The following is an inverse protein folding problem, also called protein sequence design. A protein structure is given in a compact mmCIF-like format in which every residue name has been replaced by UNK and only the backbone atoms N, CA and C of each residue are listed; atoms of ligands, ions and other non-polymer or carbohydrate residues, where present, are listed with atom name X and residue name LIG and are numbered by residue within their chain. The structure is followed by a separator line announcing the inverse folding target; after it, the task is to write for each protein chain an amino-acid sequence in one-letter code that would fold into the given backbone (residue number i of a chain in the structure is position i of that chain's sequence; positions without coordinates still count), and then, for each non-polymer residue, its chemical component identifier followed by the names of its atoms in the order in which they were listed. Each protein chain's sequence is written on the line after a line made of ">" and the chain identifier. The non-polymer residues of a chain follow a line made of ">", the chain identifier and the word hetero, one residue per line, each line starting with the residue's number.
data_IF_393207735668
#
_entry.id   IF_393207735668
#
_cell.length_a   1.000
_cell.length_b   1.000
_cell.length_c   1.000
_cell.angle_alpha   90.00
_cell.angle_beta   90.00
_cell.angle_gamma   90.00
#
_symmetry.space_group_name_H-M   'P 1'
#
loop_
_entity.id
_entity.type
_entity.pdbx_description
1 polymer ?
#
# COMPACT_ATOMS: atom_id res chain seq x y z
N UNK A 1 -22.12 18.62 8.73
CA UNK A 1 -21.79 18.90 7.67
C UNK A 1 -23.54 18.75 7.01
N UNK A 2 -23.91 19.74 6.92
CA UNK A 2 -25.48 20.10 6.60
C UNK A 2 -25.54 19.53 5.29
N UNK A 3 -26.89 18.90 4.81
CA UNK A 3 -27.14 18.53 2.99
C UNK A 3 -26.85 19.87 2.20
N UNK A 4 -27.24 20.91 2.87
CA UNK A 4 -27.01 21.86 1.89
C UNK A 4 -25.78 22.59 1.53
N UNK A 5 -24.74 21.96 2.37
CA UNK A 5 -23.06 22.68 2.31
C UNK A 5 -22.73 21.86 1.33
N UNK A 6 -22.98 20.52 1.12
CA UNK A 6 -23.05 19.43 0.39
C UNK A 6 -23.01 19.80 -0.99
N UNK A 7 -24.32 20.39 -1.41
CA UNK A 7 -25.10 20.47 -2.61
C UNK A 7 -24.41 21.76 -3.04
N UNK A 8 -23.71 23.00 -2.00
CA UNK A 8 -23.31 23.82 -2.55
C UNK A 8 -21.52 23.55 -3.05
N UNK A 9 -20.95 22.76 -2.31
CA UNK A 9 -19.59 22.48 -2.59
C UNK A 9 -19.65 21.25 -4.05
N UNK A 10 -20.79 20.29 -4.32
CA UNK A 10 -20.87 20.21 -5.44
C UNK A 10 -20.61 20.71 -6.61
N UNK A 11 -21.43 21.76 -6.39
CA UNK A 11 -22.03 22.62 -7.71
C UNK A 11 -20.79 23.48 -8.00
N UNK A 12 -20.18 23.79 -7.31
CA UNK A 12 -19.00 24.60 -7.38
C UNK A 12 -17.33 23.59 -7.85
N UNK A 13 -17.41 22.74 -7.44
CA UNK A 13 -16.70 21.70 -7.72
C UNK A 13 -16.85 21.29 -9.40
N UNK A 14 -17.86 20.83 -9.74
CA UNK A 14 -18.62 19.87 -10.37
C UNK A 14 -17.95 20.64 -11.79
N UNK A 15 -18.36 22.54 -12.08
CA UNK A 15 -17.33 22.85 -13.31
C UNK A 15 -15.77 23.15 -13.68
N UNK A 16 -15.49 22.95 -12.39
CA UNK A 16 -13.94 22.70 -12.39
C UNK A 16 -13.67 21.31 -12.99
N UNK A 17 -13.94 20.26 -12.73
CA UNK A 17 -13.76 19.10 -12.91
C UNK A 17 -13.88 19.12 -14.18
N UNK A 18 -15.13 19.50 -15.00
CA UNK A 18 -15.71 19.43 -16.19
C UNK A 18 -14.62 20.05 -16.97
N UNK A 19 -13.68 21.42 -16.48
CA UNK A 19 -12.70 22.43 -17.28
C UNK A 19 -11.46 21.50 -17.24
N UNK A 20 -10.92 20.92 -16.06
CA UNK A 20 -9.96 20.17 -16.30
C UNK A 20 -10.27 19.00 -17.36
N UNK A 21 -11.46 18.42 -17.49
CA UNK A 21 -11.26 16.88 -18.68
C UNK A 21 -11.31 17.59 -19.62
N UNK A 22 -12.10 18.54 -19.88
CA UNK A 22 -11.37 19.47 -21.56
C UNK A 22 -10.15 19.73 -21.89
N UNK A 23 -9.96 20.36 -20.68
CA UNK A 23 -8.38 21.20 -20.82
C UNK A 23 -7.20 20.58 -21.12
N UNK A 24 -7.40 19.33 -20.64
CA UNK A 24 -6.07 18.64 -20.02
C UNK A 24 -5.03 18.74 -18.64
N UNK A 25 -6.03 19.81 -18.23
CA UNK A 25 -4.72 20.41 -17.36
C UNK A 25 -4.65 19.59 -15.58
N UNK A 26 -3.55 18.95 -15.49
CA UNK A 26 -3.22 18.00 -14.57
C UNK A 26 -2.82 18.77 -13.14
N UNK A 27 -2.79 19.35 -13.30
CA UNK A 27 -2.67 20.11 -11.71
C UNK A 27 -3.76 20.67 -11.10
N UNK A 28 -5.07 20.98 -11.98
CA UNK A 28 -6.33 21.26 -11.57
C UNK A 28 -6.86 19.96 -11.74
N UNK A 29 -6.40 18.91 -11.99
CA UNK A 29 -6.72 17.41 -11.77
C UNK A 29 -6.57 16.86 -10.66
N UNK A 30 -5.58 17.28 -10.32
CA UNK A 30 -4.53 16.75 -9.07
C UNK A 30 -5.27 17.09 -7.94
N UNK A 31 -5.70 18.39 -7.87
CA UNK A 31 -6.33 19.02 -6.68
C UNK A 31 -7.46 18.63 -6.98
N UNK A 32 -8.40 18.91 -7.47
CA UNK A 32 -9.75 18.14 -7.80
C UNK A 32 -10.11 16.48 -7.27
N UNK A 33 -8.81 16.16 -7.12
CA UNK A 33 -9.02 14.61 -6.67
C UNK A 33 -8.07 14.19 -5.05
N UNK A 34 -8.22 15.44 -4.66
CA UNK A 34 -7.21 16.08 -3.04
C UNK A 34 -9.50 15.35 -2.52
N UNK A 35 -10.23 15.82 -2.97
CA UNK A 35 -11.76 15.09 -1.96
C UNK A 35 -11.71 13.88 -2.00
N UNK A 36 -11.59 13.54 -0.89
CA UNK A 36 -11.60 12.31 -0.14
C UNK A 36 -13.23 12.13 0.46
N UNK A 37 -14.25 12.92 0.24
CA UNK A 37 -15.63 13.00 0.98
C UNK A 37 -16.18 11.37 0.03
N UNK A 38 -16.76 10.52 0.33
CA UNK A 38 -17.37 9.96 -0.43
C UNK A 38 -18.79 10.13 -1.16
N UNK A 39 -19.59 11.22 -0.54
CA UNK A 39 -20.81 11.47 -0.74
C UNK A 39 -20.85 12.65 -1.90
N UNK A 40 -20.03 13.51 -1.25
CA UNK A 40 -19.51 14.53 -2.68
C UNK A 40 -18.89 13.88 -3.84
N UNK A 41 -18.07 12.99 -3.62
CA UNK A 41 -17.73 12.08 -4.59
C UNK A 41 -18.90 11.85 -5.71
N UNK A 42 -20.00 10.75 -5.07
CA UNK A 42 -21.53 10.20 -5.50
C UNK A 42 -21.71 11.56 -6.02
N UNK A 43 -22.23 12.39 -5.41
CA UNK A 43 -23.13 14.07 -5.66
C UNK A 43 -22.63 14.29 -7.46
N UNK A 44 -21.03 14.50 -7.40
CA UNK A 44 -20.52 15.05 -8.83
C UNK A 44 -20.75 13.61 -10.18
N UNK A 45 -20.37 12.41 -9.26
CA UNK A 45 -20.40 11.34 -10.43
C UNK A 45 -21.81 11.44 -10.90
N UNK A 46 -22.83 11.50 -10.10
CA UNK A 46 -24.31 11.16 -11.16
C UNK A 46 -24.67 12.58 -11.49
N UNK A 47 -23.69 13.81 -11.65
CA UNK A 47 -24.28 14.92 -12.30
C UNK A 47 -23.42 15.03 -13.45
N UNK A 48 -22.22 13.66 -13.37
CA UNK A 48 -21.65 14.34 -15.06
C UNK A 48 -21.82 13.48 -16.12
N UNK A 49 -21.64 13.69 -16.86
CA UNK A 49 -21.98 13.85 -18.25
C UNK A 49 -21.35 12.18 -18.98
N UNK A 50 -21.94 11.33 -19.97
CA UNK A 50 -21.14 10.26 -20.20
C UNK A 50 -20.44 10.55 -21.14
N UNK A 51 -20.35 11.11 -21.94
CA UNK A 51 -18.67 11.79 -22.66
C UNK A 51 -17.71 11.77 -21.40
N UNK A 52 -17.93 12.52 -20.83
CA UNK A 52 -16.71 13.02 -19.12
C UNK A 52 -16.85 12.39 -18.57
N UNK A 53 -17.61 11.26 -18.11
CA UNK A 53 -17.21 9.85 -17.36
C UNK A 53 -16.47 8.90 -18.44
N UNK A 54 -16.10 8.72 -19.37
CA UNK A 54 -15.27 7.81 -20.66
C UNK A 54 -13.98 8.57 -20.86
N UNK A 55 -13.72 9.89 -20.14
CA UNK A 55 -12.52 10.86 -20.48
C UNK A 55 -12.01 10.66 -18.81
N UNK A 56 -12.56 10.74 -17.76
CA UNK A 56 -12.23 10.86 -16.17
C UNK A 56 -12.07 9.41 -15.93
N UNK A 57 -12.61 8.08 -16.49
CA UNK A 57 -11.88 7.15 -16.63
C UNK A 57 -11.12 6.94 -17.02
N UNK A 58 -10.42 7.19 -17.80
CA UNK A 58 -9.11 6.89 -18.86
C UNK A 58 -7.62 8.01 -17.78
N UNK A 59 -8.34 9.35 -17.57
CA UNK A 59 -7.09 9.97 -16.59
C UNK A 59 -7.17 8.92 -15.31
N UNK A 60 -7.81 8.79 -14.75
CA UNK A 60 -8.18 8.16 -13.24
C UNK A 60 -7.34 6.84 -13.83
N UNK A 61 -7.39 6.16 -14.71
CA UNK A 61 -6.56 4.60 -14.52
C UNK A 61 -5.10 5.40 -14.70
N UNK A 62 -4.65 6.17 -15.55
CA UNK A 62 -3.28 6.71 -16.26
C UNK A 62 -2.57 6.80 -14.73
N UNK A 63 -3.52 8.08 -13.95
CA UNK A 63 -3.08 8.47 -12.63
C UNK A 63 -2.98 7.66 -11.66
N UNK A 64 -3.51 6.77 -12.10
CA UNK A 64 -3.42 5.52 -10.64
C UNK A 64 -1.57 4.43 -11.22
N UNK A 65 -1.77 4.26 -12.84
CA UNK A 65 -0.43 3.63 -12.91
C UNK A 65 0.83 4.66 -13.10
N UNK A 66 0.64 5.97 -12.72
CA UNK A 66 1.84 7.03 -13.02
C UNK A 66 2.02 7.13 -10.91
N UNK A 67 1.09 7.05 -9.84
CA UNK A 67 1.23 7.31 -8.61
C UNK A 67 0.19 6.48 -7.84
N UNK A 68 0.89 5.08 -7.68
CA UNK A 68 -0.09 3.92 -7.27
C UNK A 68 -0.27 4.80 -5.07
N UNK A 69 0.73 5.03 -4.92
CA UNK A 69 0.59 5.87 -3.65
C UNK A 69 -0.45 6.79 -3.34
N UNK A 70 -1.09 7.62 -4.17
CA UNK A 70 -1.95 8.67 -3.99
C UNK A 70 -3.32 7.67 -4.21
N UNK A 71 -4.19 7.16 -3.00
CA UNK A 71 -5.21 6.07 -2.67
C UNK A 71 -6.76 6.90 -3.19
N UNK A 72 -6.79 8.46 -3.46
CA UNK A 72 -8.28 9.44 -3.67
C UNK A 72 -8.05 8.87 -5.05
N UNK A 73 -6.89 8.84 -5.92
CA UNK A 73 -7.84 8.30 -7.12
C UNK A 73 -8.88 6.97 -6.97
N UNK A 74 -7.74 5.86 -6.98
CA UNK A 74 -8.55 4.29 -6.45
C UNK A 74 -9.96 4.99 -6.10
N UNK A 75 -10.12 5.43 -4.83
CA UNK A 75 -11.69 5.69 -4.41
C UNK A 75 -12.78 6.44 -5.56
N UNK A 76 -12.24 7.59 -6.71
CA UNK A 76 -12.98 8.09 -7.35
C UNK A 76 -13.26 7.02 -8.75
N UNK A 77 -12.13 6.10 -8.95
CA UNK A 77 -12.10 4.92 -9.70
C UNK A 77 -13.26 3.98 -9.46
N UNK A 78 -13.15 3.61 -8.17
CA UNK A 78 -14.29 2.60 -7.65
C UNK A 78 -15.72 3.23 -7.49
N UNK A 79 -15.69 4.42 -7.52
CA UNK A 79 -16.98 4.96 -7.03
C UNK A 79 -17.34 5.15 -8.89
N UNK A 80 -16.85 5.42 -9.66
CA UNK A 80 -17.34 5.70 -11.19
C UNK A 80 -17.72 4.64 -11.39
N UNK A 81 -16.93 3.39 -11.63
CA UNK A 81 -17.17 2.34 -11.61
C UNK A 81 -18.40 1.62 -11.81
N UNK A 82 -19.12 1.59 -10.06
CA UNK A 82 -20.19 1.67 -9.57
C UNK A 82 -21.54 2.15 -9.95
N UNK A 83 -21.36 3.22 -10.29
CA UNK A 83 -21.98 4.14 -10.76
C UNK A 83 -22.74 4.30 -12.28
N UNK A 84 -21.38 4.08 -13.11
CA UNK A 84 -21.75 4.38 -13.94
C UNK A 84 -20.80 3.01 -15.41
N UNK A 85 -21.04 2.02 -15.05
CA UNK A 85 -20.86 0.39 -15.28
C UNK A 85 -21.57 0.05 -16.54
N UNK A 86 -22.76 0.53 -16.83
CA UNK A 86 -23.13 0.43 -17.69
C UNK A 86 -22.74 0.97 -19.38
N UNK A 87 -22.14 2.26 -18.79
CA UNK A 87 -21.76 2.99 -20.08
C UNK A 87 -20.37 2.42 -20.10
N UNK A 88 -19.52 2.43 -19.22
CA UNK A 88 -18.33 1.86 -19.15
C UNK A 88 -17.76 0.65 -20.22
N UNK A 89 -18.36 -0.48 -19.78
CA UNK A 89 -18.83 -1.98 -20.33
C UNK A 89 -18.70 -1.66 -22.00
N UNK A 90 -20.12 -0.74 -22.80
CA UNK A 90 -20.06 -0.40 -23.60
C UNK A 90 -18.74 -0.13 -24.61
N UNK A 91 -17.49 0.42 -24.06
CA UNK A 91 -16.73 0.90 -24.61
C UNK A 91 -15.07 -0.22 -24.32
N UNK A 92 -14.98 -0.86 -25.24
CA UNK A 92 -13.99 -2.09 -25.28
C UNK A 92 -12.59 -1.76 -25.35
N UNK A 93 -12.56 -0.40 -25.43
CA UNK A 93 -10.94 0.35 -25.05
C UNK A 93 -11.12 0.26 -23.67
N UNK A 94 -11.81 0.78 -22.52
CA UNK A 94 -11.72 0.85 -21.45
C UNK A 94 -12.00 -0.44 -20.63
N UNK A 95 -12.49 -1.32 -21.10
CA UNK A 95 -12.57 -2.59 -20.69
C UNK A 95 -11.25 -3.55 -20.62
N UNK A 96 -10.56 -3.12 -21.62
CA UNK A 96 -9.20 -3.17 -21.85
C UNK A 96 -7.92 -2.97 -21.01
N UNK A 97 -8.31 -1.51 -20.87
CA UNK A 97 -7.26 -0.87 -19.82
C UNK A 97 -7.64 -1.03 -18.37
N UNK A 98 -8.93 -1.76 -18.13
CA UNK A 98 -9.21 -1.86 -16.65
C UNK A 98 -8.73 -3.02 -16.50
N UNK A 99 -8.29 -4.36 -17.33
CA UNK A 99 -7.71 -5.74 -17.41
C UNK A 99 -6.69 -5.10 -17.14
N UNK A 100 -5.62 -4.58 -18.07
CA UNK A 100 -4.09 -4.37 -18.18
C UNK A 100 -3.83 -3.58 -16.56
N UNK A 101 -4.87 -2.83 -15.96
CA UNK A 101 -5.04 -2.51 -14.40
C UNK A 101 -4.78 -3.33 -13.36
N UNK A 102 -5.52 -4.46 -13.57
CA UNK A 102 -6.10 -5.72 -12.68
C UNK A 102 -4.93 -6.36 -12.45
N UNK A 103 -4.52 -6.87 -13.73
CA UNK A 103 -3.07 -7.26 -14.14
C UNK A 103 -1.76 -6.67 -13.22
N UNK A 104 -1.73 -5.72 -13.21
CA UNK A 104 -0.91 -5.05 -12.59
C UNK A 104 -0.78 -5.29 -10.85
N UNK A 105 -2.32 -4.96 -10.63
CA UNK A 105 -2.38 -4.69 -9.35
C UNK A 105 -2.06 -6.25 -8.60
N UNK A 106 -2.53 -7.21 -9.00
CA UNK A 106 -2.17 -8.21 -9.00
C UNK A 106 -1.12 -8.79 -8.94
N UNK A 107 -0.19 -8.34 -10.26
CA UNK A 107 1.19 -8.74 -9.90
C UNK A 107 2.01 -8.07 -8.82
N UNK A 108 1.47 -6.86 -8.31
CA UNK A 108 2.05 -5.95 -7.11
C UNK A 108 1.73 -6.83 -5.95
N UNK A 109 0.35 -7.53 -6.08
CA UNK A 109 0.33 -8.28 -4.51
C UNK A 109 0.82 -9.26 -4.13
N UNK A 110 1.39 -9.94 -5.38
CA UNK A 110 2.11 -11.18 -5.59
C UNK A 110 3.58 -10.85 -4.66
N UNK A 111 3.96 -9.67 -4.87
CA UNK A 111 5.73 -8.90 -4.54
C UNK A 111 5.46 -8.23 -3.15
N UNK A 112 4.14 -8.27 -2.97
CA UNK A 112 3.81 -7.49 -1.25
C UNK A 112 4.41 -8.77 -0.80
N UNK A 113 3.95 -10.17 -0.27
CA UNK A 113 4.57 -10.69 0.19
C UNK A 113 6.11 -11.29 0.68
N UNK A 114 6.55 -10.89 -0.31
CA UNK A 114 8.37 -10.93 -0.57
C UNK A 114 8.50 -10.10 0.33
N UNK A 115 8.32 -8.26 0.06
CA UNK A 115 8.51 -7.11 0.50
C UNK A 115 8.14 -7.65 2.20
N UNK A 116 7.41 -7.79 2.55
CA UNK A 116 6.71 -8.27 4.24
C UNK A 116 7.72 -9.12 4.31
N UNK A 117 8.37 -10.46 3.83
CA UNK A 117 9.44 -10.80 4.62
C UNK A 117 10.43 -10.33 4.82
N UNK A 118 11.08 -9.32 3.80
CA UNK A 118 12.86 -8.94 3.90
C UNK A 118 12.13 -7.42 5.07
N UNK A 119 11.09 -6.95 4.80
CA UNK A 119 10.97 -5.83 5.91
C UNK A 119 11.35 -7.00 7.26
N UNK A 120 10.36 -7.70 7.53
CA UNK A 120 10.32 -8.93 9.32
C UNK A 120 11.92 -9.03 9.42
N UNK A 121 12.58 -9.72 8.46
CA UNK A 121 14.04 -9.95 8.51
C UNK A 121 14.62 -8.67 9.07
N UNK A 122 14.70 -6.83 8.49
CA UNK A 122 15.47 -5.88 8.70
C UNK A 122 14.80 -5.76 10.38
N UNK A 123 13.64 -5.74 10.44
CA UNK A 123 13.04 -5.59 12.16
C UNK A 123 14.30 -6.46 12.48
N UNK A 124 14.06 -7.64 12.24
CA UNK A 124 14.93 -8.27 13.24
C UNK A 124 16.47 -7.85 13.18
N UNK A 125 17.25 -7.71 12.39
CA UNK A 125 18.01 -7.26 12.39
C UNK A 125 18.58 -5.91 13.31
N UNK A 126 17.60 -4.95 13.56
CA UNK A 126 17.40 -3.62 13.84
C UNK A 126 17.35 -3.76 15.23
N UNK A 127 16.26 -4.79 15.73
CA UNK A 127 16.40 -5.44 16.96
C UNK A 127 17.60 -5.79 17.63
N UNK A 128 18.75 -6.54 16.81
CA UNK A 128 19.25 -6.97 17.39
C UNK A 128 20.82 -5.81 17.54
N UNK A 129 20.95 -4.34 16.80
CA UNK A 129 21.81 -3.93 16.92
C UNK A 129 21.53 -3.14 17.88
N UNK A 130 20.47 -2.70 17.98
CA UNK A 130 19.75 -1.98 19.45
C UNK A 130 20.12 -2.77 20.54
N UNK A 131 20.31 -3.70 20.78
CA UNK A 131 20.37 -4.89 22.16
C UNK A 131 22.26 -4.71 21.94
N UNK A 132 22.53 -4.73 20.93
CA UNK A 132 24.19 -4.62 21.17
C UNK A 132 24.87 -2.94 21.43
N UNK A 133 24.57 -2.39 21.01
CA UNK A 133 24.40 -1.31 21.24
C UNK A 133 24.02 -0.86 22.78
N UNK A 134 22.65 -1.48 23.55
CA UNK A 134 22.21 -1.54 24.70
C UNK A 134 23.65 -2.13 25.90
N UNK A 135 23.48 -3.10 25.03
CA UNK A 135 24.75 -3.87 26.13
C UNK A 135 25.80 -3.55 26.22
N UNK A 136 26.38 -2.71 25.25
CA UNK A 136 27.87 -1.72 25.02
C UNK A 136 28.10 -0.45 25.76
N UNK A 137 26.90 -0.27 26.22
CA UNK A 137 26.31 0.98 26.74
C UNK A 137 26.11 0.60 28.89
N UNK A 138 25.52 -0.91 29.15
CA UNK A 138 25.68 -1.22 30.38
C UNK A 138 26.80 -1.84 30.90
N UNK A 139 27.43 -2.35 30.19
CA UNK A 139 28.88 -2.59 30.07
C UNK A 139 29.77 -1.46 30.77
N UNK A 140 29.76 0.02 30.78
CA UNK A 140 30.50 1.15 30.81
C UNK A 140 30.04 1.62 31.94
N UNK A 141 28.94 1.15 32.60
CA UNK A 141 28.64 2.13 33.87
C UNK A 141 28.41 1.24 35.27
N UNK A 142 29.45 0.13 35.08
CA UNK A 142 29.97 -0.59 36.35
C UNK A 142 32.11 -0.44 36.72
N UNK A 143 32.22 0.57 35.76
CA UNK A 143 33.91 1.10 36.03
C UNK A 143 33.92 2.57 36.20
N UNK A 144 33.52 3.04 36.59
CA UNK A 144 33.48 4.96 36.97
C UNK A 144 33.10 5.20 38.21
N UNK A 145 34.20 5.19 39.54
CA UNK A 145 34.44 5.52 41.01
C UNK A 145 36.21 5.25 40.81
N UNK A 146 36.63 5.96 39.84
CA UNK A 146 37.92 6.65 39.94
C UNK A 146 38.76 7.52 39.02
N UNK A 147 38.55 8.63 39.91
CA UNK A 147 39.75 9.83 39.35
C UNK A 147 40.54 10.23 37.77
N UNK A 148 39.48 11.64 37.44
CA UNK A 148 40.59 12.31 36.54
C UNK A 148 42.07 12.20 36.84
N UNK A 149 42.60 11.98 35.78
CA UNK A 149 44.04 12.48 35.81
C UNK A 149 44.11 12.68 34.09
N UNK A 150 45.10 13.62 32.91
CA UNK A 150 45.32 13.90 32.05
C UNK A 150 46.46 13.18 31.58
N UNK A 151 47.22 12.29 30.78
CA UNK A 151 47.98 12.55 30.22
C UNK A 151 48.25 12.00 28.48
N UNK A 152 48.37 12.97 27.77
CA UNK A 152 49.14 12.72 26.04
C UNK A 152 49.52 10.97 25.85
N UNK A 153 48.91 10.85 24.71
CA UNK A 153 49.51 10.38 23.55
C UNK A 153 51.19 9.73 23.67
N UNK A 154 51.44 8.72 23.29
CA UNK A 154 52.60 8.09 22.72
C UNK A 154 52.34 6.33 22.47
N UNK A 155 53.47 6.51 21.29
CA UNK A 155 53.05 5.03 20.47
C UNK A 155 54.36 4.40 20.28
N UNK A 156 54.22 3.10 21.04
CA UNK A 156 55.23 1.78 20.31
C UNK A 156 55.03 0.43 20.46
N UNK A 157 55.10 -0.30 19.15
CA UNK A 157 55.77 -1.55 19.29
C UNK A 157 54.63 -2.56 19.36
N UNK A 158 54.49 -3.38 18.04
CA UNK A 158 54.83 -4.72 17.64
C UNK A 158 55.13 -5.74 18.62
N UNK A 159 54.65 -6.95 18.40
CA UNK A 159 55.01 -8.36 18.46
C UNK A 159 54.01 -9.17 18.30
N UNK A 160 54.40 -10.15 17.17
CA UNK A 160 53.61 -11.17 16.68
C UNK A 160 52.97 -12.54 17.36
N UNK A 161 51.96 -12.84 17.03
CA UNK A 161 51.52 -14.01 17.43
C UNK A 161 50.62 -14.74 15.75
N UNK A 162 51.35 -15.61 14.99
CA UNK A 162 50.77 -16.53 14.17
C UNK A 162 50.42 -17.67 15.08
N UNK A 163 49.24 -18.53 14.57
CA UNK A 163 48.43 -19.79 15.22
C UNK A 163 47.04 -19.46 14.83
N UNK A 164 46.34 -20.69 13.95
CA UNK A 164 46.53 -21.58 12.92
C UNK A 164 44.89 -21.97 12.26
N UNK A 165 45.27 -22.37 11.23
CA UNK A 165 44.32 -23.10 10.49
C UNK A 165 43.45 -24.00 11.08
N UNK A 166 41.75 -24.05 10.89
CA UNK A 166 40.73 -25.38 10.58
C UNK A 166 40.15 -24.74 9.71
N UNK A 167 39.74 -25.61 8.23
CA UNK A 167 38.76 -25.74 7.66
C UNK A 167 38.32 -27.14 7.61
N UNK A 168 37.75 -27.63 7.09
CA UNK A 168 36.45 -28.94 7.17
C UNK A 168 35.72 -28.58 7.84
N UNK A 169 34.06 -28.73 7.71
CA UNK A 169 33.71 -29.70 6.71
C UNK A 169 32.03 -29.00 7.28
N UNK A 170 31.20 -29.13 5.94
CA UNK A 170 30.14 -29.90 4.52
C UNK A 170 28.99 -30.33 5.30
N UNK A 171 28.04 -30.22 4.44
CA UNK A 171 26.97 -30.43 3.79
C UNK A 171 25.80 -30.89 5.10
N UNK A 172 25.00 -30.31 5.08
CA UNK A 172 23.37 -30.89 5.58
C UNK A 172 22.68 -30.08 4.71
N UNK A 173 21.80 -30.55 3.53
CA UNK A 173 21.17 -30.19 3.07
C UNK A 173 19.74 -31.04 3.62
N UNK A 174 18.52 -30.02 3.90
CA UNK A 174 17.60 -31.17 4.48
C UNK A 174 16.22 -30.24 3.62
N UNK A 175 16.24 -31.93 3.12
CA UNK A 175 15.09 -31.75 2.05
C UNK A 175 13.85 -31.69 2.55
N UNK A 176 13.23 -30.90 2.78
CA UNK A 176 11.54 -31.19 3.59
C UNK A 176 10.69 -31.20 2.48
N UNK A 177 10.23 -32.31 1.63
CA UNK A 177 9.41 -33.24 1.39
C UNK A 177 7.91 -32.99 1.91
N UNK A 178 7.35 -32.06 1.92
CA UNK A 178 5.67 -32.04 1.92
C UNK A 178 4.79 -32.36 1.48
N UNK A 179 4.59 -33.81 0.97
CA UNK A 179 3.45 -34.67 0.41
C UNK A 179 2.42 -34.32 0.99
N UNK A 180 1.14 -33.70 1.06
CA UNK A 180 0.15 -33.58 1.58
C UNK A 180 -0.84 -33.99 0.69
N UNK A 181 -1.32 -34.86 -0.08
CA UNK A 181 -2.08 -35.30 -0.75
C UNK A 181 -3.61 -35.55 0.29
N UNK A 182 -4.42 -34.11 0.18
CA UNK A 182 -5.84 -34.02 0.67
C UNK A 182 -6.76 -34.35 -0.05
N UNK A 183 -7.38 -35.26 -0.82
CA UNK A 183 -8.48 -35.58 -1.22
C UNK A 183 -9.59 -35.95 -0.95
N UNK A 184 -10.97 -35.69 -0.89
CA UNK A 184 -11.77 -35.74 -0.58
C UNK A 184 -12.59 -34.59 0.80
N UNK A 185 -13.56 -33.74 0.78
CA UNK A 185 -14.92 -34.27 0.51
C UNK A 185 -15.86 -33.28 0.28
N UNK A 186 -16.52 -33.01 -0.90
CA UNK A 186 -17.50 -31.96 -0.99
C UNK A 186 -19.24 -32.37 -0.11
N UNK A 187 -18.68 -31.91 1.34
CA UNK A 187 -19.49 -31.29 1.75
C UNK A 187 -19.99 -29.23 1.92
N UNK A 188 -21.40 -29.45 1.38
CA UNK A 188 -21.89 -28.18 1.47
C UNK A 188 -22.28 -27.70 2.78
N UNK A 189 -21.62 -27.04 3.46
CA UNK A 189 -22.17 -26.08 4.96
C UNK A 189 -22.52 -24.85 4.32
N UNK A 190 -23.74 -24.68 4.69
CA UNK A 190 -24.07 -22.93 4.69
C UNK A 190 -23.40 -22.14 6.10
N UNK A 191 -22.19 -22.17 6.41
CA UNK A 191 -21.71 -21.05 6.66
C UNK A 191 -22.04 -19.74 6.04
N UNK A 192 -22.72 -19.08 7.26
CA UNK A 192 -22.95 -17.59 6.68
C UNK A 192 -21.44 -17.64 7.10
N UNK A 193 -21.18 -15.99 5.94
CA UNK A 193 -19.81 -15.31 5.68
C UNK A 193 -19.98 -14.27 7.42
N UNK A 194 -19.31 -14.62 8.21
CA UNK A 194 -19.00 -13.49 9.51
C UNK A 194 -18.38 -12.54 8.83
N UNK A 195 -18.26 -11.85 8.67
CA UNK A 195 -17.88 -10.66 8.43
C UNK A 195 -16.66 -10.57 9.14
N UNK A 196 -15.54 -10.65 8.26
CA UNK A 196 -13.95 -10.12 9.12
C UNK A 196 -14.21 -8.80 9.29
N UNK A 197 -13.83 -8.39 10.26
CA UNK A 197 -14.19 -6.90 10.75
C UNK A 197 -12.80 -5.98 9.61
N UNK A 198 -12.90 -5.60 8.59
CA UNK A 198 -11.61 -5.02 7.92
C UNK A 198 -10.88 -4.22 7.88
N UNK A 199 -9.76 -4.49 8.02
CA UNK A 199 -8.93 -3.58 8.80
C UNK A 199 -8.53 -2.40 8.11
N UNK A 200 -8.94 -2.65 6.77
CA UNK A 200 -8.77 -1.60 5.83
C UNK A 200 -10.26 -1.05 5.03
N UNK A 201 -11.51 -0.92 5.62
CA UNK A 201 -12.31 -0.72 5.37
C UNK A 201 -13.14 -0.92 4.09
N UNK A 202 -12.99 -2.01 3.24
CA UNK A 202 -12.92 -2.23 1.69
C UNK A 202 -13.87 -2.49 1.62
N UNK A 203 -15.03 -3.28 2.50
CA UNK A 203 -16.00 -3.95 2.55
C UNK A 203 -17.53 -2.64 2.83
N UNK A 204 -16.80 -1.77 3.63
CA UNK A 204 -17.72 -0.88 3.77
C UNK A 204 -18.35 -0.32 3.06
N UNK A 205 -19.76 -0.59 2.61
CA UNK A 205 -20.80 -0.69 1.57
C UNK A 205 -22.51 -0.25 2.13
N UNK A 206 -21.74 0.57 3.49
CA UNK A 206 -22.93 1.45 4.06
C UNK A 206 -23.20 2.43 2.91
N UNK A 207 -22.36 3.31 2.01
CA UNK A 207 -23.12 4.38 1.19
C UNK A 207 -23.32 4.06 0.12
N UNK A 208 -23.79 2.52 -0.42
CA UNK A 208 -24.46 1.63 -1.25
C UNK A 208 -26.16 2.46 -0.98
N UNK A 209 -26.78 2.33 0.23
CA UNK A 209 -28.05 2.80 0.94
C UNK A 209 -28.17 4.11 -0.08
N UNK A 210 -27.09 5.05 -0.14
CA UNK A 210 -27.49 6.64 -0.45
C UNK A 210 -27.13 6.61 -1.98
N UNK A 211 -27.05 5.46 -2.61
CA UNK A 211 -27.01 5.47 -4.20
C UNK A 211 -28.27 4.99 -5.03
N UNK A 212 -29.00 4.42 -3.67
CA UNK A 212 -30.83 4.08 -4.43
C UNK A 212 -31.76 5.24 -4.56
#
# INVERSE_FOLDING_TARGET
>A
MEKRDRETIINTFLPILQKSLITNDREIFDQCMEIKNKKIIIGIIKKLLKTEVISLTKKLITSIEKTPTRGSATEWLRITLLIHAPILLKSKEIVFRLDDLNNKINNGNDTIGKILQLSGRLDMMNVQLNTRKNDSFEDMEEEEESESSESEDENSSDEDKELDMFEEDDDEEEEEENDDDNESDEEKENKKNEVVDDVFGVTDFSFLKDIK
#
